data_IF_046235693518
#
_entry.id   IF_046235693518
#
_cell.length_a   1.000
_cell.length_b   1.000
_cell.length_c   1.000
_cell.angle_alpha   90.00
_cell.angle_beta   90.00
_cell.angle_gamma   90.00
#
_symmetry.space_group_name_H-M   'P 1'
#
loop_
_entity.id
_entity.type
_entity.pdbx_description
1 polymer ?
#
# COMPACT_ATOMS: atom_id res chain seq x y z
N UNK A 1 -8.16 -9.61 0.40
CA UNK A 1 -7.69 -10.47 -1.29
C UNK A 1 -7.04 -12.42 -0.50
N UNK A 2 -7.57 -13.06 -1.26
CA UNK A 2 -7.32 -14.38 -0.71
C UNK A 2 -5.74 -14.46 -0.76
N UNK A 3 -5.68 -16.13 0.41
CA UNK A 3 -3.56 -15.98 0.45
C UNK A 3 -2.51 -16.13 -1.30
N UNK A 4 -3.59 -16.88 -2.15
CA UNK A 4 -2.88 -17.01 -3.36
C UNK A 4 -2.52 -15.81 -4.05
N UNK A 5 -3.67 -14.85 -3.37
CA UNK A 5 -2.97 -13.48 -4.94
C UNK A 5 -2.51 -12.82 -3.87
N UNK A 6 -2.51 -13.22 -2.65
CA UNK A 6 -1.25 -11.91 -2.16
C UNK A 6 0.47 -12.74 -2.74
N UNK A 7 0.51 -13.88 -2.98
CA UNK A 7 1.72 -14.69 -3.25
C UNK A 7 2.01 -14.04 -4.55
N UNK A 8 1.01 -13.82 -5.45
CA UNK A 8 1.18 -13.24 -7.41
C UNK A 8 1.73 -11.73 -6.75
N UNK A 9 1.11 -11.19 -5.88
CA UNK A 9 1.46 -9.24 -5.88
C UNK A 9 3.18 -9.36 -5.61
N UNK A 10 3.59 -10.13 -5.55
CA UNK A 10 5.38 -10.04 -5.49
C UNK A 10 6.21 -10.30 -6.87
N UNK A 11 5.16 -11.37 -7.64
CA UNK A 11 6.22 -11.37 -9.01
C UNK A 11 5.58 -10.15 -9.84
N UNK A 12 4.50 -9.77 -9.89
CA UNK A 12 4.11 -9.13 -10.30
C UNK A 12 5.02 -7.47 -11.07
N UNK A 13 5.14 -7.20 -12.15
CA UNK A 13 5.62 -5.91 -12.34
C UNK A 13 4.60 -4.48 -11.85
N UNK A 14 5.48 -3.42 -11.47
CA UNK A 14 5.00 -2.21 -10.52
C UNK A 14 3.83 -1.87 -11.92
N UNK A 15 3.84 -1.84 -12.89
CA UNK A 15 2.64 -1.58 -13.96
C UNK A 15 1.54 -2.76 -13.57
N UNK A 16 2.14 -3.52 -14.25
CA UNK A 16 0.59 -4.21 -13.49
C UNK A 16 -0.49 -5.14 -12.48
N UNK A 17 0.85 -4.03 -11.27
CA UNK A 17 0.33 -3.45 -9.41
C UNK A 17 -0.88 -2.19 -9.95
N UNK A 18 -0.23 -1.49 -10.80
CA UNK A 18 -1.04 -0.04 -11.21
C UNK A 18 -2.25 -0.63 -11.69
N UNK A 19 -2.60 -1.58 -12.96
CA UNK A 19 -3.70 -1.59 -13.34
C UNK A 19 -4.61 -2.43 -12.34
N UNK A 20 -4.24 -3.48 -11.84
CA UNK A 20 -4.65 -4.11 -10.92
C UNK A 20 -5.38 -3.33 -9.40
N UNK A 21 -4.78 -2.20 -9.22
CA UNK A 21 -5.38 -1.36 -8.63
C UNK A 21 -6.50 -0.39 -9.17
N UNK A 22 -6.04 0.22 -10.36
CA UNK A 22 -7.01 0.94 -10.91
C UNK A 22 -8.61 0.08 -11.06
N UNK A 23 -8.39 -1.35 -11.62
CA UNK A 23 -9.20 -2.18 -11.98
C UNK A 23 -10.06 -2.16 -10.51
N UNK A 24 -9.57 -2.43 -9.33
CA UNK A 24 -10.18 -2.44 -7.52
C UNK A 24 -10.47 -1.58 -7.74
N UNK A 25 -10.27 -0.30 -7.57
CA UNK A 25 -11.15 1.23 -7.41
C UNK A 25 -12.31 1.29 -8.36
N UNK A 26 -12.20 0.53 -9.82
CA UNK A 26 -13.49 1.11 -10.39
C UNK A 26 -14.41 0.36 -10.31
N UNK A 27 -13.96 -1.36 -9.87
CA UNK A 27 -15.04 -2.27 -9.17
C UNK A 27 -15.63 -1.85 -7.40
N UNK A 28 -15.17 -0.92 -7.20
CA UNK A 28 -15.76 -0.06 -5.97
C UNK A 28 -16.53 0.87 -5.89
N UNK A 29 -16.05 1.78 -6.69
CA UNK A 29 -17.33 2.66 -7.12
C UNK A 29 -18.50 2.46 -8.19
N UNK A 30 -18.33 0.91 -9.01
CA UNK A 30 -19.62 -0.16 -9.28
C UNK A 30 -20.57 -0.47 -8.46
N UNK A 31 -19.81 -1.09 -7.26
CA UNK A 31 -20.16 -1.61 -5.98
C UNK A 31 -21.62 -0.58 -5.03
N UNK A 32 -20.58 0.33 -5.34
CA UNK A 32 -20.76 1.74 -4.24
C UNK A 32 -22.46 2.26 -5.35
N UNK A 33 -22.25 1.99 -6.25
CA UNK A 33 -23.69 2.51 -7.42
C UNK A 33 -24.76 1.41 -7.21
N UNK A 34 -24.19 0.14 -6.85
CA UNK A 34 -25.10 -0.85 -6.96
C UNK A 34 -25.97 -0.90 -5.67
N UNK A 35 -25.34 -0.40 -4.28
CA UNK A 35 -25.39 -0.57 -3.06
C UNK A 35 -26.78 0.97 -3.12
N UNK A 36 -26.25 1.52 -3.41
CA UNK A 36 -27.18 2.87 -3.79
C UNK A 36 -28.30 2.69 -4.35
N UNK A 37 -28.77 1.91 -5.53
CA UNK A 37 -29.67 1.37 -5.88
C UNK A 37 -30.24 0.52 -5.68
N UNK A 38 -29.75 -0.26 -4.09
CA UNK A 38 -30.51 -1.24 -3.29
C UNK A 38 -30.38 -3.01 -3.91
N UNK A 39 -29.31 -2.93 -5.25
CA UNK A 39 -29.57 -4.33 -6.01
C UNK A 39 -27.97 -4.94 -5.53
N UNK A 40 -27.51 -4.90 -4.37
CA UNK A 40 -26.54 -5.64 -4.00
C UNK A 40 -26.67 -6.60 -2.71
N UNK A 41 -26.30 -7.59 -3.63
CA UNK A 41 -26.46 -8.99 -2.59
C UNK A 41 -26.25 -9.30 -1.21
N UNK A 42 -24.38 -8.45 -1.24
CA UNK A 42 -23.91 -8.77 -0.15
C UNK A 42 -23.53 -7.52 0.67
N UNK A 43 -23.97 -6.41 1.45
CA UNK A 43 -23.52 -5.25 2.07
C UNK A 43 -22.25 -5.02 2.76
N UNK A 44 -21.56 -6.10 3.39
CA UNK A 44 -20.20 -6.66 3.69
C UNK A 44 -18.99 -6.47 2.89
N UNK A 45 -19.49 -7.05 1.44
CA UNK A 45 -18.83 -6.84 0.49
C UNK A 45 -17.82 -5.36 0.12
N UNK A 46 -18.50 -4.66 0.29
CA UNK A 46 -18.13 -3.10 0.30
C UNK A 46 -17.25 -2.78 1.49
N UNK A 47 -17.19 -2.99 2.56
CA UNK A 47 -16.37 -2.89 3.56
C UNK A 47 -15.40 -3.68 3.81
N UNK A 48 -15.17 -4.83 2.71
CA UNK A 48 -13.68 -5.67 2.45
C UNK A 48 -13.11 -5.51 1.44
N UNK A 49 -13.82 -4.68 0.57
CA UNK A 49 -13.14 -4.01 -0.76
C UNK A 49 -12.46 -3.03 -0.42
N UNK A 50 -12.99 -1.93 0.75
CA UNK A 50 -12.26 -1.03 1.18
C UNK A 50 -10.85 -1.09 1.89
N UNK A 51 -11.06 -2.38 3.36
CA UNK A 51 -9.71 -2.21 3.96
C UNK A 51 -9.18 -2.86 3.21
N UNK A 52 -9.07 -4.04 1.99
CA UNK A 52 -7.88 -4.24 0.74
C UNK A 52 -7.31 -2.62 0.24
N UNK A 53 -8.23 -2.10 -0.21
CA UNK A 53 -7.21 -0.82 -0.73
C UNK A 53 -7.02 0.17 0.26
N UNK A 54 -6.71 0.27 1.40
CA UNK A 54 -6.37 1.05 2.45
C UNK A 54 -5.14 0.61 2.81
N UNK A 55 -4.68 -1.13 2.27
CA UNK A 55 -3.23 -1.49 2.31
C UNK A 55 -2.45 -1.34 1.35
N UNK A 56 -3.21 -1.02 0.18
CA UNK A 56 -2.30 -0.65 -1.03
C UNK A 56 -1.31 1.26 -0.84
N UNK A 57 -1.82 1.88 -0.15
CA UNK A 57 -1.40 3.26 -0.54
C UNK A 57 -0.85 3.81 0.51
N UNK A 58 0.51 3.89 1.24
CA UNK A 58 1.11 5.26 2.22
C UNK A 58 2.07 5.74 1.22
N UNK A 59 1.67 7.16 1.05
CA UNK A 59 3.30 7.97 0.75
C UNK A 59 4.18 8.24 1.95
N UNK A 60 5.25 8.13 1.42
CA UNK A 60 6.49 8.38 2.13
C UNK A 60 7.64 8.23 1.43
N UNK A 61 9.25 8.73 2.60
CA UNK A 61 9.81 9.76 2.02
C UNK A 61 11.36 8.65 2.07
N UNK A 62 12.04 8.70 0.75
CA UNK A 62 13.14 7.39 0.63
C UNK A 62 14.38 8.33 1.37
N UNK A 63 15.03 7.38 2.61
CA UNK A 63 15.68 7.85 3.35
C UNK A 63 17.39 7.02 2.52
N UNK A 64 17.31 5.97 2.23
CA UNK A 64 18.61 5.36 1.83
C UNK A 64 18.22 4.20 0.70
N UNK A 65 18.96 4.38 -0.30
CA UNK A 65 19.18 3.02 -1.64
C UNK A 65 20.38 2.46 -1.79
N UNK A 66 21.06 2.67 -0.64
CA UNK A 66 22.18 1.83 -0.24
C UNK A 66 22.63 0.18 -1.08
N UNK A 67 20.89 -0.58 -0.88
CA UNK A 67 21.00 -1.63 -0.54
C UNK A 67 20.59 -2.17 -1.97
N UNK A 68 21.31 -3.35 -2.93
CA UNK A 68 20.70 -3.81 -4.37
C UNK A 68 18.95 -4.46 -4.03
N UNK A 69 18.56 -3.30 -4.84
CA UNK A 69 17.37 -4.26 -5.27
C UNK A 69 15.99 -3.29 -4.02
N UNK A 70 16.80 -2.44 -3.61
CA UNK A 70 16.20 -2.37 -2.33
C UNK A 70 16.05 -0.82 -1.48
N UNK A 71 14.66 -0.31 -0.69
CA UNK A 71 14.83 0.97 -0.13
C UNK A 71 14.64 0.78 0.67
N UNK A 72 15.09 1.94 1.81
CA UNK A 72 14.81 2.31 3.24
C UNK A 72 14.36 3.27 3.09
N UNK A 73 12.60 3.62 3.15
CA UNK A 73 11.42 4.26 3.28
C UNK A 73 11.20 4.81 4.82
N UNK A 74 10.65 5.89 4.93
CA UNK A 74 10.69 6.47 6.08
C UNK A 74 9.16 6.80 5.94
N UNK A 75 8.32 6.52 7.09
CA UNK A 75 7.08 6.35 7.49
C UNK A 75 6.59 7.37 8.37
N UNK A 76 5.99 8.36 8.34
CA UNK A 76 5.31 9.36 9.75
C UNK A 76 3.79 9.29 9.44
N UNK A 77 3.69 9.01 10.85
CA UNK A 77 2.35 9.09 11.20
C UNK A 77 1.94 9.80 12.28
N UNK A 78 0.85 10.58 12.56
CA UNK A 78 0.41 11.18 14.08
C UNK A 78 0.40 9.97 14.92
N UNK A 79 0.21 9.99 16.16
CA UNK A 79 -0.66 9.13 17.29
C UNK A 79 -0.61 9.76 17.89
N UNK A 80 -2.14 9.76 18.72
CA UNK A 80 -2.19 10.41 20.02
C UNK A 80 -1.67 9.88 20.96
N UNK A 81 -0.98 10.43 22.13
CA UNK A 81 -0.09 9.80 23.18
C UNK A 81 -1.92 9.21 24.39
N UNK A 82 -1.43 8.07 24.93
CA UNK A 82 -2.77 7.15 24.91
C UNK A 82 -3.07 7.99 26.64
N UNK A 83 -2.43 8.48 27.33
CA UNK A 83 -2.95 9.10 28.91
C UNK A 83 -2.52 10.91 28.31
N UNK A 84 -1.64 11.44 27.82
CA UNK A 84 -1.37 12.81 27.62
C UNK A 84 -2.46 13.47 27.04
N UNK A 85 -3.11 12.58 25.92
CA UNK A 85 -3.69 13.01 24.60
C UNK A 85 -3.07 14.11 23.67
N UNK A 86 -1.87 14.23 23.51
CA UNK A 86 -1.42 15.51 22.74
C UNK A 86 -0.30 14.47 21.46
N UNK A 87 -0.81 15.01 20.66
CA UNK A 87 -0.57 14.64 19.01
C UNK A 87 1.01 14.18 18.93
N UNK A 88 1.57 13.30 18.75
CA UNK A 88 3.03 13.23 18.63
C UNK A 88 3.34 12.49 17.55
N UNK A 89 4.68 12.69 16.51
CA UNK A 89 4.89 12.30 15.30
C UNK A 89 5.68 11.01 16.14
N UNK A 90 5.00 9.70 14.92
CA UNK A 90 5.95 8.74 15.44
C UNK A 90 6.76 8.44 14.16
N UNK A 91 7.67 7.96 14.17
CA UNK A 91 8.66 7.45 12.74
C UNK A 91 8.65 6.46 12.82
N UNK A 92 9.42 5.76 11.59
CA UNK A 92 8.91 4.08 11.49
C UNK A 92 9.81 3.39 9.97
N UNK A 93 10.70 3.08 9.72
CA UNK A 93 11.37 2.62 8.69
C UNK A 93 10.96 1.26 7.97
N UNK A 94 10.90 0.96 6.88
CA UNK A 94 10.65 -0.15 6.51
C UNK A 94 11.52 -0.47 5.00
N UNK A 95 11.81 -1.61 5.09
CA UNK A 95 12.91 -2.00 3.78
C UNK A 95 11.48 -2.52 2.52
N UNK A 96 11.62 -1.74 1.92
CA UNK A 96 11.16 -2.44 0.60
C UNK A 96 11.66 -2.81 -0.88
N UNK A 97 10.82 -3.24 -1.45
CA UNK A 97 11.60 -4.11 -2.88
C UNK A 97 11.41 -3.09 -3.90
N UNK A 98 12.44 -2.91 -4.43
CA UNK A 98 12.39 -1.49 -5.84
C UNK A 98 12.75 -2.16 -7.12
N UNK A 99 11.73 -1.87 -8.06
CA UNK A 99 12.26 -2.48 -9.18
C UNK A 99 12.59 -1.09 -10.24
N UNK A 100 11.66 0.07 -10.12
CA UNK A 100 11.83 1.23 -10.77
C UNK A 100 13.51 2.48 -10.68
N UNK A 101 14.17 1.88 -9.33
CA UNK A 101 15.22 2.61 -9.45
C UNK A 101 15.42 3.71 -8.36
N UNK A 102 14.76 4.26 -7.23
CA UNK A 102 14.27 5.28 -6.70
C UNK A 102 15.70 6.22 -6.58
N UNK A 103 15.75 7.04 -5.78
CA UNK A 103 16.72 8.10 -5.26
C UNK A 103 16.26 8.33 -3.93
N UNK A 104 17.22 8.93 -3.03
CA UNK A 104 16.72 9.38 -1.61
C UNK A 104 16.43 10.78 -1.96
N UNK A 105 15.59 10.78 -0.86
CA UNK A 105 14.63 12.08 -1.06
C UNK A 105 13.42 12.26 -1.49
N UNK A 106 13.08 10.94 -2.49
CA UNK A 106 11.99 10.72 -3.54
C UNK A 106 10.80 10.51 -2.68
N UNK A 107 9.35 10.76 -2.82
CA UNK A 107 8.22 10.89 -2.31
C UNK A 107 7.98 9.34 -2.98
N UNK A 108 7.38 8.31 -2.31
CA UNK A 108 7.00 6.68 -3.12
C UNK A 108 5.53 6.25 -2.66
N UNK A 109 5.06 5.73 -3.39
CA UNK A 109 3.97 4.79 -2.37
C UNK A 109 4.14 3.27 -2.85
N UNK A 110 3.90 3.15 -1.21
CA UNK A 110 4.35 1.29 -1.58
C UNK A 110 3.20 0.66 -1.39
N UNK A 111 3.15 -0.77 -1.26
CA UNK A 111 2.13 -2.05 -0.90
C UNK A 111 2.35 -3.21 -0.15
N UNK A 112 2.06 -3.65 0.58
CA UNK A 112 2.39 -4.91 1.02
C UNK A 112 2.26 -5.97 0.07
N UNK A 113 3.09 -6.91 -0.10
CA UNK A 113 3.31 -8.41 -0.47
C UNK A 113 3.50 -9.45 0.64
N UNK A 114 3.95 -10.33 -0.42
CA UNK A 114 3.79 -11.69 0.48
C UNK A 114 5.62 -10.84 0.85
N UNK A 115 6.17 -11.42 2.11
CA UNK A 115 7.52 -11.24 2.42
C UNK A 115 8.36 -11.80 1.23
N UNK A 116 9.39 -11.19 0.81
CA UNK A 116 10.29 -11.68 0.11
C UNK A 116 11.69 -11.40 0.84
N UNK A 117 11.90 -10.94 1.81
CA UNK A 117 12.63 -11.62 3.05
C UNK A 117 12.41 -11.67 4.02
N UNK A 118 13.18 -11.64 5.29
CA UNK A 118 12.92 -11.28 7.03
C UNK A 118 12.30 -9.90 7.42
N UNK A 119 12.71 -9.26 6.69
CA UNK A 119 12.39 -7.78 6.71
C UNK A 119 11.64 -7.14 5.10
N UNK A 120 11.94 -7.55 4.41
CA UNK A 120 11.14 -7.18 3.08
C UNK A 120 9.77 -7.37 3.27
N UNK A 121 8.81 -6.98 2.77
CA UNK A 121 7.44 -7.12 3.03
C UNK A 121 7.02 -5.96 2.60
N UNK A 122 7.62 -5.29 1.14
CA UNK A 122 6.58 -3.93 0.75
C UNK A 122 7.26 -3.93 -0.64
N UNK A 123 6.20 -3.74 -1.32
CA UNK A 123 7.26 -3.21 -3.09
C UNK A 123 6.85 -1.64 -3.14
N UNK A 124 7.21 -1.23 -4.01
CA UNK A 124 7.00 0.32 -4.77
C UNK A 124 6.24 -0.06 -5.88
N UNK A 125 5.25 1.02 -5.45
CA UNK A 125 4.21 1.08 -6.95
C UNK A 125 4.80 2.47 -8.03
N UNK A 126 5.44 3.85 -7.31
CA UNK A 126 4.91 4.46 -8.04
C UNK A 126 5.83 6.09 -7.34
N UNK A 127 6.74 6.40 -8.23
CA UNK A 127 6.69 7.76 -7.28
C UNK A 127 6.24 9.13 -7.55
N UNK A 128 6.09 9.95 -6.73
CA UNK A 128 5.03 10.77 -6.59
C UNK A 128 5.56 12.02 -7.02
N UNK A 129 7.07 12.45 -6.67
CA UNK A 129 7.69 13.77 -6.88
C UNK A 129 8.97 13.17 -7.26
#
# INVERSE_FOLDING_TARGET
MKKKELSELHTKSAVELKQLIKKARLELIKIRMEQKAGKLKNVCLVKKRRHDLARLKTILNVVSTKMAKTAVVLVERFKTHPVYKKRIKVKKTYHVHDEIGVKEGDRVKIIATRPISKTKKWKILEVIK
#
